data_IF_294117990964
#
_entry.id   IF_294117990964
#
_cell.length_a   1.000
_cell.length_b   1.000
_cell.length_c   1.000
_cell.angle_alpha   90.00
_cell.angle_beta   90.00
_cell.angle_gamma   90.00
#
_symmetry.space_group_name_H-M   'P 1'
#
loop_
_entity.id
_entity.type
_entity.pdbx_description
1 polymer ?
#
# COMPACT_ATOMS: atom_id res chain seq x y z
N UNK A 1 40.31 38.01 0.81
CA UNK A 1 40.53 39.33 0.91
C UNK A 1 40.13 39.36 -0.09
N UNK A 2 38.71 40.06 -0.56
CA UNK A 2 38.32 40.87 -1.66
C UNK A 2 36.54 41.20 -1.14
N UNK A 3 36.16 41.67 -0.04
CA UNK A 3 36.18 43.43 -0.02
C UNK A 3 35.18 43.84 -1.44
N UNK A 4 33.70 43.57 -0.76
CA UNK A 4 32.90 44.49 -1.48
C UNK A 4 31.47 45.11 -0.84
N UNK A 5 32.28 46.22 -0.86
CA UNK A 5 31.73 47.93 -0.24
C UNK A 5 30.36 47.92 0.27
N UNK A 6 30.19 48.35 1.36
CA UNK A 6 28.87 49.14 1.90
C UNK A 6 29.11 50.60 1.56
N UNK A 7 28.16 50.95 1.03
CA UNK A 7 27.86 52.59 0.96
C UNK A 7 25.98 52.79 1.13
N UNK A 8 25.21 54.05 1.45
CA UNK A 8 24.77 53.88 2.89
C UNK A 8 23.05 54.81 3.11
N UNK A 9 22.41 54.30 4.02
CA UNK A 9 21.28 54.86 4.20
C UNK A 9 20.27 55.57 4.06
N UNK A 10 18.82 55.45 4.15
CA UNK A 10 17.89 56.11 4.04
C UNK A 10 16.65 56.28 5.31
N UNK A 11 16.42 56.67 6.25
CA UNK A 11 15.38 56.25 7.12
C UNK A 11 14.92 57.74 7.23
N UNK A 12 13.31 57.80 6.51
CA UNK A 12 12.24 58.76 6.78
C UNK A 12 10.58 58.06 6.46
N UNK A 13 9.79 58.52 7.10
CA UNK A 13 8.50 58.30 7.01
C UNK A 13 7.83 56.98 6.85
N UNK A 14 7.34 56.75 7.33
CA UNK A 14 5.80 56.18 7.85
C UNK A 14 5.04 56.68 6.37
N UNK A 15 4.29 56.19 5.46
CA UNK A 15 3.02 56.44 4.82
C UNK A 15 2.32 55.40 4.31
N UNK A 16 1.15 55.29 4.68
CA UNK A 16 -0.17 54.71 4.41
C UNK A 16 -0.05 53.32 3.44
N UNK A 17 -0.36 51.91 4.25
CA UNK A 17 -0.65 50.98 3.34
C UNK A 17 -2.10 51.06 3.76
N UNK A 18 -2.80 51.15 2.91
CA UNK A 18 -4.31 50.79 2.33
C UNK A 18 -4.95 50.37 2.90
N UNK A 19 -6.05 50.89 3.77
CA UNK A 19 -6.63 50.25 5.17
C UNK A 19 -7.82 48.92 4.52
N UNK A 20 -7.70 49.15 2.99
CA UNK A 20 -8.82 47.88 2.43
C UNK A 20 -8.37 46.49 2.46
N UNK A 21 -7.43 46.33 2.68
CA UNK A 21 -7.16 44.85 2.74
C UNK A 21 -7.06 44.23 4.56
N UNK A 22 -7.24 45.25 5.43
CA UNK A 22 -7.61 44.81 6.80
C UNK A 22 -8.62 43.63 7.34
N UNK A 23 -9.54 43.58 5.88
CA UNK A 23 -11.08 43.19 6.10
C UNK A 23 -11.66 41.96 5.99
N UNK A 24 -10.76 41.10 5.13
CA UNK A 24 -11.18 39.82 5.14
C UNK A 24 -10.20 38.22 6.16
N UNK A 25 -10.46 39.04 7.51
CA UNK A 25 -10.35 38.20 8.45
C UNK A 25 -11.42 37.19 8.81
N UNK A 26 -10.99 36.07 9.19
CA UNK A 26 -12.14 34.76 9.55
C UNK A 26 -12.25 34.32 10.75
N UNK A 27 -12.78 34.88 11.50
CA UNK A 27 -12.78 33.94 13.23
C UNK A 27 -13.37 32.72 13.37
N UNK A 28 -12.63 31.51 13.70
CA UNK A 28 -12.53 30.26 14.06
C UNK A 28 -13.06 29.85 15.22
N UNK A 29 -14.00 29.67 15.79
CA UNK A 29 -14.23 29.41 17.38
C UNK A 29 -14.41 27.86 17.68
N UNK A 30 -13.04 27.68 18.34
CA UNK A 30 -12.63 26.10 18.37
C UNK A 30 -13.00 25.24 19.52
N UNK A 31 -13.33 24.20 20.03
CA UNK A 31 -14.41 23.93 21.09
C UNK A 31 -13.79 22.49 21.72
N UNK A 32 -12.90 22.47 22.47
CA UNK A 32 -12.35 21.02 22.62
C UNK A 32 -13.34 20.47 23.89
N UNK A 33 -14.53 19.73 23.41
CA UNK A 33 -15.64 19.06 24.21
C UNK A 33 -14.75 18.32 25.39
N UNK A 34 -13.81 17.74 25.07
CA UNK A 34 -12.94 16.83 25.94
C UNK A 34 -12.06 16.68 27.15
N UNK A 35 -11.49 17.98 26.69
CA UNK A 35 -10.56 19.20 27.65
C UNK A 35 -11.65 20.31 28.14
N UNK A 36 -12.56 20.34 27.70
CA UNK A 36 -13.53 21.73 28.05
C UNK A 36 -12.84 23.06 28.10
N UNK A 37 -12.48 23.10 26.81
CA UNK A 37 -11.70 24.39 26.59
C UNK A 37 -11.85 25.02 25.23
N UNK A 38 -11.87 26.02 24.82
CA UNK A 38 -12.46 26.76 23.56
C UNK A 38 -11.17 27.83 23.65
N UNK A 39 -11.05 27.69 22.29
CA UNK A 39 -10.13 28.86 21.79
C UNK A 39 -10.40 29.50 20.72
N UNK A 40 -10.40 30.76 20.30
CA UNK A 40 -10.78 31.34 19.02
C UNK A 40 -9.24 31.72 18.15
N UNK A 41 -9.42 31.77 16.81
CA UNK A 41 -8.14 31.61 15.83
C UNK A 41 -8.73 32.75 14.84
N UNK A 42 -7.98 33.58 14.61
CA UNK A 42 -8.15 35.06 13.55
C UNK A 42 -7.19 34.46 12.44
N UNK A 43 -8.15 34.01 11.20
CA UNK A 43 -6.84 33.59 9.90
C UNK A 43 -7.42 34.73 8.99
N UNK A 44 -6.46 35.14 8.14
CA UNK A 44 -6.67 35.82 6.65
C UNK A 44 -6.99 34.67 5.52
N UNK A 45 -8.80 35.08 5.21
CA UNK A 45 -9.32 34.25 4.54
C UNK A 45 -8.40 33.76 3.40
N UNK A 46 -7.82 34.52 2.38
CA UNK A 46 -6.60 34.30 1.73
C UNK A 46 -5.58 32.79 2.06
N UNK A 47 -5.20 32.95 3.13
CA UNK A 47 -4.38 32.10 3.47
C UNK A 47 -4.99 30.57 3.80
N UNK A 48 -6.07 31.17 5.15
CA UNK A 48 -6.89 30.04 5.06
C UNK A 48 -7.31 29.07 3.91
N UNK A 49 -8.17 29.89 3.02
CA UNK A 49 -8.30 29.17 1.89
C UNK A 49 -7.49 28.39 0.84
N UNK A 50 -6.47 28.77 0.88
CA UNK A 50 -5.04 28.47 0.24
C UNK A 50 -4.54 26.84 0.72
N UNK A 51 -4.23 26.72 1.88
CA UNK A 51 -3.81 25.72 3.41
C UNK A 51 -4.76 24.87 3.71
N UNK A 52 -6.19 25.23 3.95
CA UNK A 52 -7.34 24.16 4.12
C UNK A 52 -8.13 24.33 3.30
N UNK A 53 -8.15 23.41 2.13
CA UNK A 53 -9.40 23.39 0.85
C UNK A 53 -10.69 23.42 1.91
N UNK A 54 -10.88 22.83 2.85
CA UNK A 54 -12.09 22.34 3.33
C UNK A 54 -13.21 23.54 3.35
N UNK A 55 -12.17 24.82 3.62
CA UNK A 55 -13.20 26.37 3.62
C UNK A 55 -13.97 26.44 2.50
N UNK A 56 -13.20 26.20 1.05
CA UNK A 56 -13.51 27.16 -0.22
C UNK A 56 -14.91 26.51 -0.53
N UNK A 57 -15.47 25.52 0.55
CA UNK A 57 -16.95 25.21 0.14
C UNK A 57 -18.03 26.15 0.78
N UNK A 58 -17.23 26.74 1.44
CA UNK A 58 -18.21 27.52 2.81
C UNK A 58 -18.27 29.40 2.62
N UNK A 59 -16.74 29.36 2.21
CA UNK A 59 -16.10 31.17 2.36
C UNK A 59 -15.75 31.42 0.69
N UNK A 60 -16.95 31.12 -0.17
CA UNK A 60 -16.54 31.31 -1.71
C UNK A 60 -16.83 33.21 -1.76
N UNK A 61 -16.76 33.18 -2.82
CA UNK A 61 -16.95 34.83 -3.44
C UNK A 61 -18.06 35.35 -3.10
N UNK A 62 -19.35 34.39 -3.31
CA UNK A 62 -20.75 35.14 -3.26
C UNK A 62 -20.94 35.61 -1.56
N UNK A 63 -20.08 35.49 -0.45
CA UNK A 63 -19.80 35.55 0.74
C UNK A 63 -18.49 36.29 1.34
N UNK A 64 -18.33 37.00 -0.07
CA UNK A 64 -17.19 37.67 0.12
C UNK A 64 -17.37 38.88 1.68
N UNK A 65 -18.06 39.52 1.99
CA UNK A 65 -18.77 40.42 2.82
C UNK A 65 -19.19 39.82 3.75
N UNK A 66 -19.52 39.01 4.49
CA UNK A 66 -20.44 38.21 5.09
C UNK A 66 -19.17 38.21 6.52
N UNK A 67 -19.78 38.47 7.98
CA UNK A 67 -18.81 38.07 8.82
C UNK A 67 -18.91 36.96 9.09
N UNK A 68 -18.56 36.01 8.86
CA UNK A 68 -18.72 34.29 8.73
C UNK A 68 -18.11 33.40 10.44
N UNK A 69 -18.98 33.55 11.08
CA UNK A 69 -18.40 32.70 12.24
C UNK A 69 -18.22 31.08 12.10
N UNK A 70 -17.24 30.89 11.99
CA UNK A 70 -16.45 29.43 11.97
C UNK A 70 -16.76 28.39 13.73
N UNK A 71 -17.41 27.59 13.61
CA UNK A 71 -17.40 27.08 14.71
C UNK A 71 -16.74 25.36 14.68
N UNK A 72 -15.78 25.20 15.34
CA UNK A 72 -15.26 24.17 15.30
C UNK A 72 -15.31 23.16 16.15
N UNK A 73 -15.78 21.53 16.69
CA UNK A 73 -15.49 20.81 17.80
C UNK A 73 -14.34 19.81 17.43
N UNK A 74 -13.13 20.18 18.03
CA UNK A 74 -12.19 19.27 17.69
C UNK A 74 -11.19 19.96 19.04
N UNK A 75 -9.88 19.08 18.98
CA UNK A 75 -8.92 19.23 20.13
C UNK A 75 -7.46 20.52 19.76
N UNK A 76 -8.07 21.74 20.44
CA UNK A 76 -7.50 22.92 20.53
C UNK A 76 -6.13 23.01 20.75
N UNK A 77 -5.35 21.94 20.75
CA UNK A 77 -3.86 22.10 20.57
C UNK A 77 -3.03 21.63 19.16
N UNK A 78 -4.19 20.66 18.93
CA UNK A 78 -4.18 20.30 17.55
C UNK A 78 -4.20 21.07 16.52
N UNK A 79 -5.51 22.11 16.46
CA UNK A 79 -6.11 23.62 15.44
C UNK A 79 -4.59 24.15 15.88
N UNK A 80 -4.47 24.89 17.06
CA UNK A 80 -3.48 25.72 17.08
C UNK A 80 -1.71 25.14 16.38
N UNK A 81 -1.54 23.76 16.39
CA UNK A 81 -0.67 23.33 15.49
C UNK A 81 -1.13 23.45 14.16
N UNK A 82 -1.98 23.06 13.74
CA UNK A 82 -2.17 23.64 12.11
C UNK A 82 -2.24 25.14 11.72
N UNK A 83 -2.99 26.27 12.91
CA UNK A 83 -2.89 27.34 12.41
C UNK A 83 -0.96 27.85 12.49
N UNK A 84 -0.43 26.96 13.64
CA UNK A 84 0.75 27.46 13.58
C UNK A 84 1.83 27.24 12.13
N UNK A 85 1.26 25.89 11.74
CA UNK A 85 1.76 25.23 10.35
C UNK A 85 0.98 26.68 9.12
N UNK A 86 -0.17 27.01 9.51
CA UNK A 86 -0.56 27.95 8.30
C UNK A 86 0.45 28.86 7.98
N UNK A 87 0.98 29.33 8.98
CA UNK A 87 2.04 30.84 8.95
C UNK A 87 2.96 30.46 8.76
N UNK A 88 3.00 29.05 8.11
CA UNK A 88 4.87 28.96 7.97
C UNK A 88 5.57 29.54 6.77
N UNK A 89 6.04 30.33 6.23
CA UNK A 89 6.65 31.21 5.23
C UNK A 89 7.93 31.08 4.98
N UNK A 90 8.64 29.54 5.59
CA UNK A 90 10.08 29.04 5.38
C UNK A 90 10.13 28.01 5.86
N UNK A 91 11.39 27.06 5.35
CA UNK A 91 11.71 25.91 5.52
C UNK A 91 12.22 25.38 6.25
N UNK A 92 12.21 26.27 7.66
CA UNK A 92 13.32 26.27 8.89
C UNK A 92 12.11 25.28 9.75
N UNK A 93 11.21 25.76 9.89
CA UNK A 93 10.18 25.55 10.80
C UNK A 93 9.69 24.80 10.71
N UNK A 94 9.40 23.07 10.80
CA UNK A 94 8.36 22.30 10.38
C UNK A 94 7.39 22.14 12.24
N UNK A 95 6.21 22.18 11.76
CA UNK A 95 5.34 21.65 12.66
C UNK A 95 6.02 20.55 13.92
N UNK A 96 5.82 20.28 15.06
CA UNK A 96 6.51 19.65 15.59
C UNK A 96 5.61 18.47 15.99
N UNK A 97 5.94 17.63 14.79
CA UNK A 97 5.36 16.12 15.07
C UNK A 97 5.87 15.06 15.34
N UNK A 98 5.56 14.50 16.43
CA UNK A 98 5.87 13.66 17.16
C UNK A 98 5.00 12.55 16.87
N UNK A 99 5.64 11.18 18.02
CA UNK A 99 4.37 10.17 17.80
C UNK A 99 3.42 10.16 18.86
N UNK A 100 3.01 11.32 19.62
CA UNK A 100 2.13 11.44 20.34
C UNK A 100 0.66 11.74 19.66
N UNK A 101 1.02 13.07 18.56
CA UNK A 101 0.67 13.64 18.09
C UNK A 101 0.18 13.48 16.75
N UNK A 102 1.09 13.29 15.47
CA UNK A 102 1.11 12.53 14.48
C UNK A 102 -0.35 12.18 13.94
N UNK A 103 -0.88 11.21 14.73
CA UNK A 103 -2.13 10.51 14.53
C UNK A 103 -3.80 11.60 14.44
N UNK A 104 -3.59 12.47 14.73
CA UNK A 104 -4.17 13.90 15.73
C UNK A 104 -4.37 14.29 14.18
N UNK A 105 -2.96 15.11 14.37
CA UNK A 105 -2.60 16.22 12.76
C UNK A 105 -2.54 15.69 11.85
N UNK A 106 -2.98 13.79 11.05
CA UNK A 106 -2.87 13.85 10.41
C UNK A 106 -4.16 13.59 9.62
N UNK A 107 -5.24 13.11 10.98
CA UNK A 107 -6.94 12.65 10.62
C UNK A 107 -7.42 14.22 10.31
N UNK A 108 -6.42 15.21 11.16
CA UNK A 108 -6.80 16.80 11.32
C UNK A 108 -7.29 17.75 9.66
N UNK A 109 -5.92 17.02 9.72
CA UNK A 109 -5.20 17.97 8.51
C UNK A 109 -5.84 17.02 6.87
N UNK A 110 -6.16 15.79 7.22
CA UNK A 110 -7.41 15.23 6.02
C UNK A 110 -8.62 15.99 5.89
N UNK A 111 -9.07 15.99 7.44
CA UNK A 111 -10.40 16.54 7.27
C UNK A 111 -10.69 17.98 6.74
N UNK A 112 -9.41 18.63 6.96
CA UNK A 112 -9.58 20.32 6.67
C UNK A 112 -8.61 20.01 5.46
N UNK A 113 -8.50 19.44 4.29
CA UNK A 113 -7.63 19.39 2.82
C UNK A 113 -6.49 19.66 3.11
N UNK A 114 -5.70 19.73 3.91
CA UNK A 114 -4.05 20.07 3.99
C UNK A 114 -3.07 19.14 3.36
N UNK A 115 -3.35 19.04 2.03
CA UNK A 115 -2.63 17.98 1.27
C UNK A 115 -1.26 17.94 1.59
N UNK A 116 -0.56 19.09 1.31
CA UNK A 116 1.02 18.95 1.82
C UNK A 116 1.68 18.30 3.44
N UNK A 117 0.62 18.80 4.15
CA UNK A 117 1.01 18.44 5.31
C UNK A 117 0.97 17.01 5.83
N UNK A 118 -0.62 16.48 5.33
CA UNK A 118 -0.94 14.93 4.97
C UNK A 118 0.35 14.08 4.12
N UNK A 119 0.85 14.46 3.25
CA UNK A 119 2.38 13.58 3.38
C UNK A 119 3.33 14.44 3.67
N UNK A 120 3.96 15.55 4.69
CA UNK A 120 4.39 15.28 5.74
C UNK A 120 4.52 14.67 6.95
N UNK A 121 3.41 14.19 6.92
CA UNK A 121 2.77 13.14 8.18
C UNK A 121 2.90 11.75 7.72
N UNK A 122 2.95 11.81 6.60
CA UNK A 122 2.98 9.97 5.98
C UNK A 122 4.07 9.28 5.46
N UNK A 123 5.11 11.04 4.94
CA UNK A 123 6.51 10.55 5.28
C UNK A 123 7.40 10.36 6.66
N UNK A 124 7.15 10.53 7.27
CA UNK A 124 7.33 10.63 9.14
C UNK A 124 7.05 9.58 9.29
N UNK A 125 5.51 9.00 9.44
CA UNK A 125 5.12 7.76 9.40
C UNK A 125 6.13 6.46 8.70
N UNK A 126 6.46 6.67 7.53
CA UNK A 126 6.65 5.64 7.00
C UNK A 126 8.42 5.69 7.54
N UNK A 127 8.86 6.47 7.91
CA UNK A 127 9.93 6.41 8.65
C UNK A 127 10.07 5.85 10.30
N UNK A 128 8.81 5.87 10.94
CA UNK A 128 8.80 5.18 12.17
C UNK A 128 7.31 4.17 12.38
N UNK A 129 7.45 2.92 11.21
CA UNK A 129 5.94 2.87 11.12
C UNK A 129 5.82 1.54 11.90
N UNK A 130 6.98 1.09 12.84
CA UNK A 130 6.87 0.59 13.61
C UNK A 130 6.17 0.89 15.00
N UNK A 131 7.00 2.41 15.71
CA UNK A 131 6.83 2.80 16.73
C UNK A 131 5.08 3.03 16.44
N UNK A 132 4.93 3.50 15.46
CA UNK A 132 3.58 3.97 15.23
C UNK A 132 2.42 3.24 15.35
N UNK A 133 2.14 2.28 14.60
CA UNK A 133 2.03 0.60 15.21
C UNK A 133 1.47 0.48 16.58
N UNK A 134 2.41 0.86 17.26
CA UNK A 134 2.42 0.16 18.67
C UNK A 134 1.78 1.47 19.60
N UNK A 135 1.94 2.28 18.99
CA UNK A 135 1.19 3.31 19.66
C UNK A 135 -0.73 3.00 20.09
N UNK A 136 -0.98 3.24 21.50
CA UNK A 136 -2.20 2.88 21.87
C UNK A 136 -3.58 3.04 21.38
N UNK A 137 -3.63 3.77 20.15
CA UNK A 137 -4.52 4.53 19.66
C UNK A 137 -4.92 3.37 18.47
N UNK A 138 -6.16 3.86 18.34
CA UNK A 138 -7.22 3.12 17.25
C UNK A 138 -6.67 4.03 15.32
N UNK A 139 -6.50 2.99 14.52
CA UNK A 139 -6.28 3.77 13.49
C UNK A 139 -7.69 3.34 12.80
N UNK A 140 -8.73 2.73 12.90
CA UNK A 140 -10.18 2.81 12.41
C UNK A 140 -10.53 4.16 12.24
N UNK A 141 -10.24 4.99 12.50
CA UNK A 141 -10.27 6.76 12.14
C UNK A 141 -9.43 6.68 11.06
N UNK A 142 -8.72 6.17 10.20
CA UNK A 142 -8.11 6.91 9.13
C UNK A 142 -8.97 6.56 8.09
N UNK A 143 -8.54 7.06 7.15
CA UNK A 143 -9.36 6.96 5.73
C UNK A 143 -8.35 5.73 5.17
N UNK A 144 -9.51 5.17 3.85
CA UNK A 144 -8.88 4.17 2.92
C UNK A 144 -7.80 4.46 2.08
N UNK A 145 -7.94 5.73 1.73
CA UNK A 145 -7.01 6.74 0.98
C UNK A 145 -5.67 6.84 1.79
N UNK A 146 -5.78 7.40 2.91
CA UNK A 146 -4.36 7.52 3.63
C UNK A 146 -3.42 6.33 4.26
N UNK A 147 -4.54 5.51 4.61
CA UNK A 147 -4.07 4.30 4.73
C UNK A 147 -2.81 3.61 3.14
N UNK A 148 -3.85 3.77 2.25
CA UNK A 148 -3.10 3.70 1.17
C UNK A 148 -1.63 4.68 0.64
N UNK A 149 -1.70 5.60 1.13
CA UNK A 149 -0.47 7.02 1.27
C UNK A 149 0.49 5.98 1.86
N UNK A 150 0.14 5.59 3.20
CA UNK A 150 1.36 4.92 4.02
C UNK A 150 1.76 4.13 3.44
N UNK A 151 1.04 2.81 2.90
CA UNK A 151 0.99 1.93 1.90
C UNK A 151 1.82 1.81 1.16
N UNK A 152 1.82 2.55 0.15
CA UNK A 152 2.69 3.08 -1.24
C UNK A 152 4.20 3.55 -0.18
N UNK A 153 4.64 4.37 0.58
CA UNK A 153 5.41 5.05 0.97
C UNK A 153 6.75 4.21 1.40
N UNK A 154 5.88 2.66 2.00
CA UNK A 154 6.62 2.16 3.06
C UNK A 154 7.48 0.95 1.82
N UNK A 155 8.50 0.54 2.50
CA UNK A 155 9.14 -0.60 1.43
C UNK A 155 7.79 -1.85 1.47
N UNK A 156 8.29 -2.89 0.51
CA UNK A 156 7.62 -4.22 0.77
C UNK A 156 8.32 -5.19 1.41
N UNK A 157 9.48 -5.39 1.96
CA UNK A 157 10.32 -5.30 2.87
C UNK A 157 10.57 -4.98 4.49
N UNK A 158 10.06 -3.38 4.47
CA UNK A 158 9.44 -3.01 5.72
C UNK A 158 8.05 -3.89 6.18
N UNK A 159 7.11 -3.93 5.21
CA UNK A 159 5.51 -4.63 5.68
C UNK A 159 6.13 -5.59 5.48
N UNK A 160 6.68 -6.45 5.73
CA UNK A 160 6.89 -7.73 5.96
C UNK A 160 7.31 -8.03 7.08
N UNK A 161 8.66 -7.39 7.79
CA UNK A 161 8.94 -7.61 9.34
C UNK A 161 8.21 -6.69 10.30
N UNK A 162 7.08 -5.93 9.64
CA UNK A 162 6.44 -5.33 10.51
C UNK A 162 5.31 -6.15 11.33
N UNK A 163 5.41 -5.32 12.71
CA UNK A 163 4.60 -6.88 13.84
C UNK A 163 3.79 -6.04 14.46
N UNK A 164 2.08 -6.20 14.11
CA UNK A 164 1.28 -5.59 14.17
C UNK A 164 0.35 -6.68 15.44
N UNK A 165 0.48 -6.65 17.26
CA UNK A 165 0.31 -7.87 17.33
C UNK A 165 -1.58 -7.97 18.00
N UNK A 166 -2.04 -6.58 17.07
CA UNK A 166 -3.36 -6.49 17.35
C UNK A 166 -4.29 -6.66 16.01
N UNK A 167 -3.36 -6.14 14.96
CA UNK A 167 -3.80 -5.65 13.55
C UNK A 167 -4.26 -4.99 13.29
N UNK A 168 -4.23 -3.98 13.91
CA UNK A 168 -5.15 -2.46 13.69
C UNK A 168 -5.12 -1.67 12.41
N UNK A 169 -3.75 -2.03 11.87
CA UNK A 169 -3.45 -1.47 10.51
C UNK A 169 -2.45 -2.39 9.88
N UNK A 170 -2.16 -3.36 10.13
CA UNK A 170 -0.82 -3.90 9.24
C UNK A 170 -1.61 -5.04 8.03
N UNK A 171 -2.51 -5.61 8.27
CA UNK A 171 -3.40 -6.16 6.99
C UNK A 171 -3.88 -4.90 6.00
N UNK A 172 -4.18 -3.95 7.22
CA UNK A 172 -5.04 -2.99 5.86
C UNK A 172 -3.80 -2.51 4.86
N UNK A 173 -2.10 -2.11 5.43
CA UNK A 173 -1.37 -1.81 5.40
C UNK A 173 -0.90 -2.68 3.73
N UNK A 174 -1.16 -4.30 4.10
CA UNK A 174 -0.18 -5.09 3.46
C UNK A 174 -1.47 -5.28 2.21
N UNK A 175 -2.76 -5.53 2.35
CA UNK A 175 -3.92 -5.10 1.55
C UNK A 175 -3.69 -4.20 0.50
N UNK A 176 -3.35 -2.85 0.93
CA UNK A 176 -3.51 -1.76 0.15
C UNK A 176 -2.11 -1.51 -0.40
N UNK A 177 -0.41 -2.08 -0.20
CA UNK A 177 0.44 -2.74 -1.50
C UNK A 177 -0.08 -3.49 -2.35
N UNK A 178 -0.94 -4.68 -2.17
CA UNK A 178 -1.26 -5.60 -3.32
C UNK A 178 -2.50 -4.74 -3.63
N UNK A 179 -3.46 -4.15 -3.52
CA UNK A 179 -4.26 -3.33 -4.43
C UNK A 179 -3.55 -2.54 -4.93
N UNK A 180 -2.83 -1.35 -4.71
CA UNK A 180 -1.29 -1.01 -5.59
C UNK A 180 -0.74 -1.26 -6.78
N UNK A 181 -0.01 -2.65 -5.92
CA UNK A 181 0.49 -3.41 -7.10
C UNK A 181 -0.56 -3.95 -8.17
N UNK A 182 -1.72 -4.55 -7.99
CA UNK A 182 -2.65 -5.38 -9.16
C UNK A 182 -3.16 -3.67 -9.85
N UNK A 183 -3.49 -3.02 -8.80
CA UNK A 183 -3.82 -1.42 -9.85
C UNK A 183 -2.56 -0.95 -10.95
N UNK A 184 -1.36 -1.06 -10.82
CA UNK A 184 -0.44 -0.46 -11.24
C UNK A 184 -0.35 -1.17 -12.86
N UNK A 185 -0.43 -2.88 -12.46
CA UNK A 185 -0.71 -3.70 -13.88
C UNK A 185 -1.55 -3.47 -14.64
N UNK A 186 -2.61 -3.07 -14.13
CA UNK A 186 -4.36 -3.04 -14.79
C UNK A 186 -4.42 -1.05 -15.41
N UNK A 187 -3.27 -0.25 -15.12
CA UNK A 187 -3.54 0.93 -15.56
C UNK A 187 -2.71 0.95 -17.45
N UNK A 188 -2.49 -0.18 -17.69
CA UNK A 188 -2.41 0.05 -19.02
C UNK A 188 -3.17 -0.91 -19.57
N UNK A 189 -3.04 -1.81 -21.27
CA UNK A 189 -3.52 -2.83 -22.21
C UNK A 189 -2.80 -4.15 -21.11
N UNK A 190 -2.73 -4.16 -20.21
CA UNK A 190 -2.02 -5.20 -20.04
C UNK A 190 -3.27 -6.15 -18.70
N UNK A 191 -3.68 -7.47 -18.44
CA UNK A 191 -4.16 -8.05 -17.67
C UNK A 191 -3.76 -9.12 -17.11
N UNK A 192 -3.29 -9.24 -15.80
CA UNK A 192 -3.26 -10.39 -14.80
C UNK A 192 -3.84 -11.23 -14.59
N UNK A 193 -3.69 -12.29 -15.13
CA UNK A 193 -4.70 -13.68 -15.75
C UNK A 193 -4.23 -14.76 -15.42
N UNK A 194 -5.27 -16.04 -14.64
CA UNK A 194 -4.23 -17.40 -14.05
C UNK A 194 -4.12 -18.20 -15.39
N UNK A 195 -3.05 -18.92 -15.36
CA UNK A 195 -2.44 -19.90 -16.71
C UNK A 195 -3.49 -20.96 -16.12
N UNK A 196 -4.29 -21.83 -16.85
CA UNK A 196 -4.92 -22.91 -17.11
C UNK A 196 -3.64 -24.54 -17.01
N UNK A 197 -2.45 -24.27 -17.78
CA UNK A 197 -1.48 -25.09 -17.79
C UNK A 197 -0.60 -24.98 -16.93
N UNK A 198 -0.02 -24.15 -16.39
CA UNK A 198 1.12 -23.87 -15.41
C UNK A 198 0.37 -23.73 -14.14
N UNK A 199 -0.35 -23.04 -13.84
CA UNK A 199 -1.72 -22.70 -12.55
C UNK A 199 -0.83 -21.43 -11.68
N UNK A 200 0.19 -20.68 -12.51
CA UNK A 200 0.85 -19.29 -12.19
C UNK A 200 0.04 -18.08 -12.81
N UNK A 201 0.28 -17.13 -12.12
CA UNK A 201 -0.18 -16.27 -12.32
C UNK A 201 0.49 -15.05 -13.75
N UNK A 202 0.25 -14.49 -14.95
CA UNK A 202 0.85 -14.16 -15.88
C UNK A 202 0.34 -12.72 -16.55
N UNK A 203 0.96 -12.01 -16.87
CA UNK A 203 0.74 -10.71 -17.46
C UNK A 203 0.09 -11.47 -19.30
N UNK A 204 -1.14 -10.77 -19.47
CA UNK A 204 -1.59 -10.97 -20.63
C UNK A 204 -1.57 -9.44 -21.50
N UNK A 205 -0.55 -9.38 -22.56
CA UNK A 205 -0.84 -8.04 -22.96
C UNK A 205 -1.18 -8.70 -24.71
N UNK A 206 -1.14 -7.32 -26.13
CA UNK A 206 -1.88 -7.51 -27.17
C UNK A 206 -0.08 -8.32 -27.99
N UNK A 207 0.43 -8.42 -27.60
CA UNK A 207 2.22 -9.07 -28.06
C UNK A 207 1.97 -10.55 -27.69
N UNK A 208 1.55 -10.77 -26.16
CA UNK A 208 1.23 -12.39 -26.77
C UNK A 208 1.47 -12.78 -24.74
N UNK A 209 0.93 -14.37 -24.28
CA UNK A 209 1.00 -14.96 -23.14
C UNK A 209 2.48 -15.68 -23.18
N UNK A 210 3.44 -15.53 -23.84
CA UNK A 210 4.44 -16.52 -23.88
C UNK A 210 5.65 -16.76 -22.75
N UNK A 211 6.19 -17.60 -22.84
CA UNK A 211 6.88 -18.68 -21.81
C UNK A 211 6.25 -19.45 -20.82
N UNK A 212 5.22 -20.36 -20.97
CA UNK A 212 4.49 -21.13 -19.99
C UNK A 212 5.23 -22.26 -20.84
N UNK A 213 6.26 -23.26 -19.39
CA UNK A 213 6.71 -24.43 -19.46
C UNK A 213 5.65 -25.74 -19.76
N UNK A 214 4.50 -25.09 -19.12
CA UNK A 214 3.58 -26.30 -19.69
C UNK A 214 2.59 -26.02 -20.37
N UNK A 215 2.79 -25.06 -21.33
CA UNK A 215 1.69 -24.57 -22.28
C UNK A 215 2.00 -25.06 -23.71
N UNK A 216 0.83 -25.24 -24.55
CA UNK A 216 0.82 -26.31 -25.65
C UNK A 216 1.98 -25.62 -26.92
N UNK A 217 3.23 -26.07 -26.90
CA UNK A 217 4.03 -25.63 -27.57
C UNK A 217 3.58 -25.35 -29.44
N UNK A 218 4.49 -24.57 -29.76
CA UNK A 218 3.86 -23.93 -31.17
C UNK A 218 5.40 -23.87 -31.67
N UNK A 219 5.88 -24.00 -33.10
CA UNK A 219 7.26 -23.45 -33.59
C UNK A 219 6.46 -21.83 -34.01
N UNK A 220 7.49 -21.19 -33.45
CA UNK A 220 7.51 -19.52 -33.54
C UNK A 220 8.11 -19.09 -34.88
N UNK A 221 8.20 -17.40 -35.17
CA UNK A 221 8.74 -16.81 -36.22
C UNK A 221 10.03 -17.42 -36.84
N UNK A 222 10.68 -18.17 -35.49
CA UNK A 222 12.25 -18.54 -36.32
C UNK A 222 12.67 -19.93 -36.04
N UNK A 223 11.44 -20.78 -35.97
CA UNK A 223 11.60 -22.32 -35.68
C UNK A 223 11.74 -22.35 -34.32
N UNK A 224 11.65 -21.66 -33.24
CA UNK A 224 11.70 -22.11 -31.94
C UNK A 224 10.54 -22.67 -30.65
N UNK A 225 10.51 -23.61 -30.40
CA UNK A 225 9.66 -24.21 -29.97
C UNK A 225 9.14 -23.68 -28.90
N UNK A 226 8.17 -22.43 -28.47
CA UNK A 226 7.45 -21.28 -27.62
C UNK A 226 6.03 -21.99 -27.10
N UNK A 227 6.03 -22.09 -25.63
CA UNK A 227 4.76 -22.53 -24.68
C UNK A 227 4.30 -21.12 -24.32
N UNK A 228 2.94 -20.94 -24.56
CA UNK A 228 1.89 -20.36 -24.38
C UNK A 228 1.45 -20.32 -23.20
N UNK A 229 0.80 -19.49 -22.54
CA UNK A 229 0.12 -19.27 -21.15
C UNK A 229 -1.62 -19.26 -21.49
N UNK A 230 -2.43 -20.00 -21.51
CA UNK A 230 -4.06 -19.98 -21.75
C UNK A 230 -4.79 -19.43 -20.30
N UNK A 231 -5.47 -18.60 -20.63
CA UNK A 231 -6.43 -18.26 -19.39
C UNK A 231 -7.19 -19.09 -19.06
N UNK A 232 -7.27 -18.95 -17.65
CA UNK A 232 -8.25 -20.35 -16.74
C UNK A 232 -9.92 -19.09 -17.28
N UNK A 233 -10.68 -20.00 -17.59
CA UNK A 233 -11.99 -19.20 -17.69
C UNK A 233 -12.90 -19.03 -16.92
N UNK A 234 -12.88 -17.96 -16.48
CA UNK A 234 -13.99 -17.22 -15.57
C UNK A 234 -13.55 -17.07 -14.35
N UNK A 235 -11.85 -17.07 -14.39
CA UNK A 235 -10.96 -16.62 -13.84
C UNK A 235 -10.54 -14.90 -13.20
N UNK A 236 -10.86 -14.13 -12.73
CA UNK A 236 -10.87 -12.81 -12.19
C UNK A 236 -9.78 -12.71 -11.14
N UNK A 237 -8.89 -11.90 -11.10
CA UNK A 237 -8.03 -11.19 -9.79
C UNK A 237 -8.86 -10.37 -8.99
N UNK A 238 -10.14 -9.59 -8.98
CA UNK A 238 -11.29 -9.26 -8.11
C UNK A 238 -11.69 -9.85 -7.46
N UNK A 239 -11.77 -11.68 -7.93
CA UNK A 239 -12.47 -12.55 -6.91
C UNK A 239 -11.44 -13.00 -6.36
N UNK A 240 -10.12 -13.17 -6.57
CA UNK A 240 -9.24 -13.94 -5.99
C UNK A 240 -8.81 -12.78 -4.73
N UNK A 241 -8.68 -11.64 -5.24
CA UNK A 241 -8.43 -10.42 -3.65
C UNK A 241 -9.77 -10.42 -3.14
N UNK A 242 -10.47 -10.54 -2.94
CA UNK A 242 -12.22 -11.31 -2.38
C UNK A 242 -11.87 -12.26 -1.46
N UNK A 243 -11.62 -13.21 -2.38
CA UNK A 243 -11.26 -14.57 -1.39
C UNK A 243 -9.96 -14.82 -0.56
N UNK A 244 -9.28 -13.99 -0.77
CA UNK A 244 -7.92 -13.57 0.20
C UNK A 244 -8.36 -12.67 1.19
N UNK A 245 -9.44 -12.06 0.97
CA UNK A 245 -9.92 -11.28 2.57
C UNK A 245 -10.56 -12.02 2.98
N UNK A 246 -11.37 -12.87 2.56
CA UNK A 246 -12.20 -13.73 3.60
C UNK A 246 -11.74 -15.37 4.31
N UNK A 247 -10.80 -15.24 3.66
CA UNK A 247 -9.80 -16.69 4.41
C UNK A 247 -8.62 -16.16 5.29
N UNK A 248 -8.41 -16.50 6.38
CA UNK A 248 -7.42 -16.66 7.49
C UNK A 248 -6.43 -17.20 7.07
N UNK A 249 -6.24 -18.27 6.59
CA UNK A 249 -5.29 -19.07 6.03
C UNK A 249 -4.27 -18.17 5.12
N UNK A 250 -4.40 -17.53 4.64
CA UNK A 250 -3.92 -16.44 3.09
C UNK A 250 -3.73 -15.23 4.03
N UNK A 251 -2.03 -15.54 4.06
CA UNK A 251 -1.93 -13.86 3.88
C UNK A 251 -1.79 -12.80 2.82
N UNK A 252 -1.53 -11.71 3.03
CA UNK A 252 -2.02 -10.18 2.52
C UNK A 252 -0.03 -10.38 2.03
N UNK A 253 0.98 -10.14 2.74
CA UNK A 253 2.45 -10.47 2.63
C UNK A 253 2.78 -11.31 1.66
N UNK A 254 1.71 -12.86 1.22
CA UNK A 254 1.95 -13.89 0.49
C UNK A 254 1.46 -13.76 -0.54
N UNK A 255 0.33 -12.93 -0.94
CA UNK A 255 -0.42 -12.57 -2.59
C UNK A 255 0.59 -11.56 -2.62
N UNK A 256 1.13 -10.66 -1.86
CA UNK A 256 2.22 -9.61 -2.53
C UNK A 256 3.21 -10.51 -3.17
N UNK A 257 3.76 -11.28 -2.60
CA UNK A 257 5.22 -11.79 -2.93
C UNK A 257 4.71 -12.83 -4.38
N UNK A 258 3.95 -13.37 -4.07
CA UNK A 258 3.72 -14.12 -4.94
C UNK A 258 3.21 -13.46 -6.73
N UNK A 259 2.28 -12.34 -6.58
CA UNK A 259 1.65 -11.99 -7.63
C UNK A 259 3.34 -10.90 -8.04
N UNK A 260 4.39 -10.26 -6.96
CA UNK A 260 5.36 -9.52 -7.29
C UNK A 260 6.42 -10.60 -8.20
N UNK A 261 6.22 -11.90 -7.88
CA UNK A 261 7.11 -12.86 -8.33
C UNK A 261 6.82 -12.87 -10.38
N UNK A 262 5.68 -13.73 -10.17
CA UNK A 262 4.54 -13.46 -11.04
C UNK A 262 4.96 -12.44 -11.97
N UNK A 263 4.95 -11.34 -11.71
CA UNK A 263 5.21 -9.77 -12.72
C UNK A 263 7.15 -9.89 -13.16
N UNK A 264 7.33 -10.56 -12.65
CA UNK A 264 9.25 -9.96 -12.99
C UNK A 264 9.68 -11.14 -13.69
N UNK A 265 8.86 -11.54 -14.90
CA UNK A 265 9.29 -12.23 -15.72
C UNK A 265 10.52 -11.59 -17.28
N UNK A 266 11.44 -12.71 -17.09
CA UNK A 266 12.86 -12.16 -18.28
C UNK A 266 12.94 -12.99 -18.94
N UNK A 267 13.97 -13.00 -20.12
CA UNK A 267 14.15 -14.32 -21.12
C UNK A 267 15.75 -14.72 -20.39
N UNK A 268 15.72 -16.21 -20.62
CA UNK A 268 17.17 -16.92 -19.61
C UNK A 268 18.14 -17.00 -21.37
N UNK A 269 19.13 -16.57 -20.64
CA UNK A 269 20.52 -17.02 -21.19
C UNK A 269 20.93 -18.48 -21.64
N UNK A 270 20.34 -19.20 -20.97
CA UNK A 270 20.81 -20.88 -21.28
C UNK A 270 19.54 -21.92 -22.20
N UNK A 271 18.19 -21.35 -22.51
CA UNK A 271 17.23 -22.27 -22.93
C UNK A 271 16.37 -21.09 -23.42
N UNK A 272 16.56 -20.15 -23.66
CA UNK A 272 16.43 -18.58 -24.53
C UNK A 272 14.80 -18.78 -24.50
N UNK A 273 14.30 -19.22 -23.30
CA UNK A 273 13.05 -18.85 -22.96
C UNK A 273 12.51 -18.00 -21.89
N UNK A 274 11.24 -17.18 -21.79
CA UNK A 274 10.93 -16.50 -21.36
C UNK A 274 10.30 -17.00 -19.87
N UNK A 275 10.73 -16.73 -18.54
CA UNK A 275 10.33 -17.11 -17.62
C UNK A 275 9.90 -16.39 -16.25
N UNK A 276 9.55 -16.21 -14.86
CA UNK A 276 9.13 -15.60 -14.57
C UNK A 276 9.89 -15.57 -13.12
N UNK A 277 10.07 -15.36 -12.03
CA UNK A 277 11.10 -15.10 -10.93
C UNK A 277 10.47 -16.75 -10.20
N UNK A 278 8.93 -16.69 -10.17
CA UNK A 278 8.66 -18.48 -9.94
C UNK A 278 9.68 -19.73 -10.28
N UNK A 279 9.90 -19.35 -11.59
CA UNK A 279 10.28 -20.49 -12.34
C UNK A 279 11.96 -20.69 -12.21
N UNK A 280 12.78 -19.71 -11.71
CA UNK A 280 13.82 -19.52 -11.46
C UNK A 280 15.15 -20.61 -11.23
N UNK A 281 14.38 -21.45 -10.76
CA UNK A 281 15.29 -22.88 -10.52
C UNK A 281 14.77 -24.45 -11.22
N UNK A 282 14.22 -24.05 -12.06
CA UNK A 282 13.51 -24.81 -13.36
C UNK A 282 14.15 -24.62 -14.82
N UNK A 283 14.88 -24.29 -14.44
CA UNK A 283 15.80 -23.79 -15.93
C UNK A 283 16.06 -25.48 -16.34
N UNK A 284 15.39 -26.16 -17.57
CA UNK A 284 15.93 -27.35 -18.39
C UNK A 284 17.45 -27.38 -18.67
N UNK A 285 18.10 -27.87 -18.27
CA UNK A 285 19.25 -28.67 -18.57
C UNK A 285 19.61 -30.25 -19.24
N UNK A 286 20.84 -30.01 -20.01
CA UNK A 286 21.33 -31.68 -20.07
C UNK A 286 22.55 -30.84 -20.54
N UNK A 287 22.94 -31.96 -19.69
CA UNK A 287 24.62 -31.85 -19.74
C UNK A 287 25.43 -32.76 -20.50
N UNK A 288 25.42 -33.45 -20.74
CA UNK A 288 25.67 -34.75 -22.03
C UNK A 288 25.56 -33.90 -23.31
N UNK A 289 26.54 -34.19 -24.39
CA UNK A 289 26.38 -33.62 -25.80
C UNK A 289 25.63 -34.73 -26.41
N UNK A 290 24.79 -33.92 -27.45
CA UNK A 290 24.45 -34.21 -28.63
C UNK A 290 25.02 -35.40 -29.25
N UNK A 291 24.33 -36.30 -29.74
CA UNK A 291 24.59 -38.08 -30.22
C UNK A 291 24.11 -38.31 -31.08
N UNK A 292 24.03 -38.83 -31.82
CA UNK A 292 23.38 -38.93 -33.47
C UNK A 292 23.21 -37.81 -33.86
N UNK A 293 21.83 -38.34 -35.53
CA UNK A 293 22.04 -36.85 -36.56
C UNK A 293 20.66 -36.69 -36.97
N UNK A 294 20.27 -35.68 -37.30
CA UNK A 294 18.66 -35.56 -37.69
C UNK A 294 17.86 -36.00 -36.89
N UNK A 295 16.43 -36.50 -37.33
CA UNK A 295 16.06 -36.84 -36.37
C UNK A 295 16.04 -38.02 -35.37
N UNK A 296 17.09 -38.66 -35.73
CA UNK A 296 17.51 -39.70 -34.71
C UNK A 296 18.16 -39.03 -33.89
N UNK A 297 18.74 -37.64 -33.62
CA UNK A 297 19.62 -36.84 -32.27
C UNK A 297 19.01 -37.02 -31.07
N UNK A 298 20.00 -37.45 -30.23
CA UNK A 298 19.72 -37.24 -28.74
C UNK A 298 20.86 -36.61 -27.92
N UNK A 299 20.57 -36.10 -26.70
CA UNK A 299 21.15 -35.88 -25.42
C UNK A 299 21.76 -37.04 -24.71
N UNK A 300 23.18 -37.69 -25.29
CA UNK A 300 24.14 -38.39 -24.14
C UNK A 300 23.99 -38.71 -22.76
N UNK A 301 23.40 -37.65 -21.94
CA UNK A 301 22.99 -37.84 -21.08
C UNK A 301 21.96 -38.27 -20.47
N UNK A 302 21.00 -38.35 -21.13
CA UNK A 302 19.31 -38.94 -20.79
C UNK A 302 19.08 -39.74 -22.23
N UNK A 303 19.83 -39.93 -23.54
CA UNK A 303 19.16 -40.54 -24.34
C UNK A 303 18.04 -39.84 -25.07
N UNK A 304 17.15 -39.17 -24.49
CA UNK A 304 15.89 -38.05 -24.71
C UNK A 304 16.31 -37.27 -26.38
N UNK A 305 15.43 -37.78 -27.37
CA UNK A 305 15.28 -36.83 -28.37
C UNK A 305 15.42 -35.86 -28.64
N UNK A 306 16.19 -34.86 -29.23
CA UNK A 306 15.89 -33.28 -29.22
C UNK A 306 14.79 -33.00 -29.87
N UNK A 307 14.15 -33.99 -31.15
CA UNK A 307 13.23 -33.21 -31.96
C UNK A 307 11.87 -34.27 -31.66
N UNK A 308 12.04 -34.86 -30.24
CA UNK A 308 10.45 -35.09 -29.95
C UNK A 308 9.99 -34.51 -29.21
N UNK A 309 8.45 -35.18 -29.28
CA UNK A 309 6.80 -34.64 -28.35
C UNK A 309 7.39 -34.55 -27.10
N UNK A 310 7.91 -35.71 -26.69
CA UNK A 310 7.52 -36.41 -25.65
C UNK A 310 8.13 -35.07 -23.76
N UNK A 311 7.35 -35.05 -23.30
CA UNK A 311 7.98 -33.86 -22.33
C UNK A 311 9.50 -33.87 -21.35
N UNK A 312 9.99 -35.28 -21.63
CA UNK A 312 11.41 -35.55 -20.94
C UNK A 312 12.68 -34.67 -22.34
N UNK A 313 12.33 -34.04 -23.40
CA UNK A 313 13.27 -33.25 -24.19
C UNK A 313 12.50 -31.50 -23.63
N UNK A 314 11.65 -31.33 -23.18
CA UNK A 314 11.47 -30.28 -22.69
C UNK A 314 11.61 -29.62 -21.33
N UNK A 315 11.79 -30.68 -20.47
CA UNK A 315 12.20 -30.16 -19.27
C UNK A 315 13.43 -30.61 -18.71
N UNK A 316 14.47 -30.38 -19.80
CA UNK A 316 15.54 -31.27 -19.19
C UNK A 316 15.70 -32.68 -18.77
N UNK A 317 17.02 -33.29 -18.55
CA UNK A 317 16.85 -34.26 -17.66
C UNK A 317 17.60 -33.76 -16.27
N UNK A 318 17.88 -32.37 -15.96
CA UNK A 318 18.13 -31.81 -14.41
C UNK A 318 17.30 -30.76 -14.64
N UNK A 319 17.53 -29.77 -13.75
CA UNK A 319 17.06 -28.57 -13.60
C UNK A 319 18.44 -27.72 -13.39
N UNK A 320 18.30 -26.43 -13.38
CA UNK A 320 19.50 -25.48 -12.76
C UNK A 320 18.53 -24.27 -13.08
N UNK A 321 19.17 -23.50 -12.06
CA UNK A 321 18.83 -21.47 -12.11
C UNK A 321 18.85 -20.91 -13.62
N UNK A 322 17.85 -20.51 -14.02
CA UNK A 322 17.81 -19.56 -15.08
C UNK A 322 18.87 -18.22 -14.88
N UNK A 323 19.21 -18.26 -15.66
CA UNK A 323 20.53 -16.85 -16.08
C UNK A 323 19.74 -15.70 -16.75
N UNK A 324 19.53 -14.47 -15.95
CA UNK A 324 18.95 -13.48 -17.17
C UNK A 324 19.96 -13.16 -18.48
N UNK A 325 19.04 -12.99 -19.26
CA UNK A 325 19.47 -12.13 -20.39
C UNK A 325 19.85 -10.91 -20.15
N UNK A 326 21.23 -10.35 -20.47
CA UNK A 326 21.31 -8.88 -19.94
C UNK A 326 20.42 -7.75 -20.80
N UNK A 327 20.57 -7.88 -22.04
CA UNK A 327 20.33 -7.11 -23.00
C UNK A 327 18.33 -7.02 -23.18
N UNK A 328 18.16 -7.86 -22.24
CA UNK A 328 16.52 -7.83 -22.39
C UNK A 328 15.93 -6.34 -22.12
N UNK A 329 15.14 -5.43 -23.22
CA UNK A 329 14.94 -3.69 -23.04
C UNK A 329 13.77 -3.79 -22.13
N UNK A 330 13.10 -4.86 -22.29
CA UNK A 330 12.08 -4.79 -21.41
C UNK A 330 11.85 -4.91 -20.16
N UNK A 331 13.10 -5.24 -19.15
CA UNK A 331 13.24 -5.77 -17.50
C UNK A 331 14.03 -4.24 -16.73
N UNK A 332 13.01 -3.75 -15.59
CA UNK A 332 13.62 -3.44 -14.81
C UNK A 332 15.00 -4.31 -14.18
N UNK A 333 16.22 -4.71 -14.86
CA UNK A 333 16.63 -5.86 -14.70
C UNK A 333 17.78 -5.63 -13.17
N UNK A 334 18.21 -4.34 -13.36
CA UNK A 334 19.02 -3.63 -11.93
C UNK A 334 18.76 -4.16 -10.53
N UNK A 335 17.11 -3.19 -10.33
CA UNK A 335 16.40 -4.15 -9.33
C UNK A 335 15.74 -5.35 -9.29
N UNK A 336 15.82 -5.66 -10.29
CA UNK A 336 15.78 -7.65 -9.91
C UNK A 336 17.04 -7.92 -9.24
N UNK A 337 18.14 -7.84 -10.21
CA UNK A 337 19.55 -8.32 -10.04
C UNK A 337 19.53 -8.02 -8.44
N UNK A 338 19.25 -7.19 -7.68
CA UNK A 338 19.69 -6.53 -6.53
C UNK A 338 19.11 -7.50 -5.48
N UNK A 339 17.74 -7.39 -5.94
CA UNK A 339 16.70 -8.48 -5.09
C UNK A 339 17.09 -9.80 -4.93
N UNK A 340 17.39 -10.60 -6.15
CA UNK A 340 17.90 -11.65 -6.58
C UNK A 340 18.99 -12.17 -5.59
N UNK A 341 20.08 -11.26 -5.22
CA UNK A 341 21.30 -11.13 -4.45
C UNK A 341 20.94 -11.31 -3.10
N UNK A 342 19.19 -11.39 -2.31
CA UNK A 342 19.22 -11.34 -1.25
C UNK A 342 19.29 -12.91 -1.12
N UNK A 343 19.96 -13.09 0.04
CA UNK A 343 19.57 -14.75 0.45
C UNK A 343 18.43 -15.71 0.56
N UNK A 344 18.02 -16.71 0.13
CA UNK A 344 16.83 -17.54 0.05
C UNK A 344 15.45 -16.91 -0.15
N UNK A 345 15.93 -15.43 -0.86
CA UNK A 345 14.84 -14.72 -1.33
C UNK A 345 13.90 -15.87 -2.68
N UNK A 346 14.39 -16.61 -3.71
CA UNK A 346 13.50 -17.63 -4.45
C UNK A 346 12.52 -18.41 -3.39
N UNK A 347 13.53 -18.91 -2.32
CA UNK A 347 12.57 -19.62 -1.76
C UNK A 347 11.66 -18.88 -0.79
N UNK A 348 11.62 -18.01 -0.26
CA UNK A 348 10.30 -17.13 0.37
C UNK A 348 9.44 -17.08 -0.63
N UNK A 349 9.72 -16.14 -1.86
CA UNK A 349 8.89 -15.98 -2.91
C UNK A 349 7.83 -17.09 -3.25
N UNK A 350 8.68 -18.78 -3.58
CA UNK A 350 7.98 -19.84 -3.93
C UNK A 350 7.41 -20.23 -2.47
N UNK A 351 7.60 -19.87 -1.51
CA UNK A 351 6.63 -20.97 -0.49
C UNK A 351 5.69 -19.78 -0.22
N UNK A 352 5.90 -18.62 -0.97
CA UNK A 352 4.36 -17.55 -0.65
C UNK A 352 3.49 -17.59 -1.53
N UNK A 353 3.91 -18.71 -3.09
CA UNK A 353 2.85 -19.07 -3.93
C UNK A 353 2.19 -20.10 -3.07
N UNK A 354 3.00 -20.91 -2.57
CA UNK A 354 1.96 -21.78 -1.67
C UNK A 354 1.00 -21.13 -1.34
N UNK A 355 1.48 -20.95 -0.14
CA UNK A 355 0.47 -20.12 0.17
C UNK A 355 -0.69 -19.69 -0.35
N UNK A 356 -0.36 -18.20 -1.21
CA UNK A 356 -0.98 -17.73 -1.62
C UNK A 356 -2.33 -18.96 -2.77
N UNK A 357 -1.77 -19.76 -2.84
CA UNK A 357 -2.47 -20.43 -4.04
C UNK A 357 -3.50 -21.46 -3.06
N UNK A 358 -3.50 -21.49 -1.77
CA UNK A 358 -3.87 -22.27 -1.12
C UNK A 358 -3.91 -23.75 -0.87
N UNK A 359 -2.35 -24.28 -1.65
CA UNK A 359 -1.70 -25.33 -1.83
C UNK A 359 -1.02 -25.49 -0.27
N UNK A 360 -1.40 -24.60 1.18
CA UNK A 360 -0.89 -25.20 2.16
C UNK A 360 -1.22 -25.74 2.77
N UNK A 361 -0.94 -26.60 2.89
CA UNK A 361 -1.29 -27.73 3.99
C UNK A 361 -0.18 -28.98 4.39
N UNK A 362 0.33 -29.23 4.28
CA UNK A 362 1.59 -30.25 4.34
C UNK A 362 1.05 -31.82 4.65
N UNK A 363 0.77 -32.89 3.63
CA UNK A 363 0.53 -34.12 4.09
C UNK A 363 0.92 -34.89 3.08
N UNK A 364 1.93 -35.82 2.72
CA UNK A 364 2.24 -36.82 3.23
C UNK A 364 3.53 -37.56 2.72
N UNK A 365 4.75 -37.77 3.89
CA UNK A 365 5.59 -38.80 3.50
C UNK A 365 6.77 -38.99 4.87
N UNK A 366 6.39 -38.31 5.91
CA UNK A 366 7.51 -38.97 7.24
C UNK A 366 6.79 -39.31 8.29
N UNK A 367 7.01 -39.99 9.03
CA UNK A 367 5.86 -39.74 10.42
C UNK A 367 6.94 -39.04 11.46
N UNK A 368 5.69 -38.06 12.14
CA UNK A 368 6.27 -38.03 13.89
C UNK A 368 5.91 -35.96 13.98
N UNK A 369 5.17 -35.85 14.83
CA UNK A 369 5.48 -33.99 14.89
C UNK A 369 4.71 -33.38 13.71
N UNK A 370 3.01 -32.98 14.52
CA UNK A 370 2.55 -31.85 13.80
C UNK A 370 3.32 -30.62 14.06
N UNK A 371 2.72 -29.47 13.63
CA UNK A 371 3.62 -28.26 13.42
C UNK A 371 3.20 -27.21 12.50
N UNK A 372 2.67 -25.97 12.77
CA UNK A 372 2.29 -24.80 11.67
C UNK A 372 3.36 -24.38 11.20
N UNK A 373 4.02 -24.60 10.16
CA UNK A 373 4.97 -23.60 9.30
C UNK A 373 4.68 -22.89 8.66
N UNK A 374 4.96 -21.70 10.26
CA UNK A 374 4.59 -19.99 10.17
C UNK A 374 5.92 -19.50 9.27
N UNK A 375 5.73 -18.91 8.04
CA UNK A 375 6.63 -18.38 7.56
C UNK A 375 7.57 -17.42 7.75
N UNK A 376 7.39 -16.93 9.34
CA UNK A 376 7.83 -15.80 10.22
C UNK A 376 8.76 -17.00 10.56
N UNK A 377 8.99 -18.03 10.82
CA UNK A 377 9.73 -18.73 11.16
C UNK A 377 11.35 -19.12 10.80
N UNK A 378 11.29 -18.77 9.49
CA UNK A 378 12.46 -18.69 8.56
C UNK A 378 13.87 -17.67 8.99
N UNK A 379 13.05 -17.05 9.32
CA UNK A 379 13.89 -16.02 10.20
C UNK A 379 13.21 -15.22 11.47
N UNK A 380 13.49 -15.83 12.60
CA UNK A 380 13.24 -15.34 13.83
C UNK A 380 13.73 -14.21 14.14
N UNK A 381 12.98 -13.67 15.28
CA UNK A 381 13.29 -12.41 15.85
C UNK A 381 13.98 -12.39 17.44
N UNK A 382 14.38 -11.71 18.30
CA UNK A 382 14.93 -12.38 18.98
C UNK A 382 13.60 -11.92 20.20
N UNK A 383 12.95 -13.03 21.12
CA UNK A 383 11.98 -13.76 21.42
C UNK A 383 12.58 -13.25 23.57
N UNK A 384 11.73 -12.08 23.35
CA UNK A 384 11.46 -12.07 25.20
C UNK A 384 10.06 -13.09 25.62
N UNK A 385 9.78 -13.79 26.36
CA UNK A 385 8.76 -14.38 26.91
C UNK A 385 8.03 -13.78 28.27
N UNK A 386 6.70 -13.86 27.98
CA UNK A 386 6.08 -13.51 28.83
C UNK A 386 4.11 -13.96 28.38
N UNK A 387 4.20 -15.49 29.18
CA UNK A 387 2.89 -15.93 29.02
C UNK A 387 1.65 -15.25 29.15
N UNK A 388 0.27 -15.76 28.21
CA UNK A 388 -0.81 -15.29 28.46
C UNK A 388 -1.73 -15.87 29.20
N UNK A 389 -2.68 -15.66 29.23
CA UNK A 389 -4.63 -16.16 30.03
C UNK A 389 -5.67 -15.60 29.25
N UNK A 390 -6.49 -16.75 29.31
CA UNK A 390 -7.32 -16.70 28.22
C UNK A 390 -8.43 -16.58 28.52
N UNK A 391 -9.50 -16.27 28.65
CA UNK A 391 -10.75 -15.97 28.89
C UNK A 391 -11.99 -15.83 27.37
N UNK A 392 -12.77 -16.42 27.16
CA UNK A 392 -13.96 -15.98 25.79
C UNK A 392 -15.33 -15.63 26.43
N UNK A 393 -16.04 -14.53 26.03
CA UNK A 393 -17.27 -15.21 25.59
C UNK A 393 -18.12 -13.96 24.47
N UNK A 394 -19.28 -14.33 23.70
CA UNK A 394 -20.44 -14.49 22.63
C UNK A 394 -21.57 -13.31 23.54
N UNK A 395 -22.36 -13.45 22.90
CA UNK A 395 -22.85 -12.63 21.50
C UNK A 395 -24.25 -11.91 21.38
N UNK A 396 -24.70 -11.13 20.28
CA UNK A 396 -26.21 -11.44 19.85
C UNK A 396 -26.77 -9.43 20.12
N UNK A 397 -27.25 -9.26 19.38
CA UNK A 397 -28.92 -8.80 18.96
C UNK A 397 -29.62 -7.94 19.49
N UNK A 398 -30.47 -7.24 19.05
CA UNK A 398 -30.87 -6.86 17.25
C UNK A 398 -31.55 -6.42 16.97
N UNK A 399 -32.23 -5.42 15.76
CA UNK A 399 -33.19 -5.16 15.23
C UNK A 399 -33.98 -3.62 15.40
N UNK A 400 -34.13 -2.11 14.45
CA UNK A 400 -35.15 -1.85 13.86
C UNK A 400 -36.07 -1.01 14.78
N UNK A 401 -37.01 -0.33 14.04
CA UNK A 401 -37.43 0.12 12.92
C UNK A 401 -37.92 2.09 13.14
N UNK A 402 -38.40 2.92 12.47
CA UNK A 402 -38.54 3.42 11.01
C UNK A 402 -39.42 4.36 10.99
N UNK A 403 -38.91 5.02 9.69
CA UNK A 403 -40.07 6.20 8.79
C UNK A 403 -39.92 7.29 9.07
N UNK A 404 -40.37 8.32 8.26
CA UNK A 404 -40.94 9.62 8.93
C UNK A 404 -40.69 10.61 7.50
N UNK A 405 -41.37 11.52 6.69
CA UNK A 405 -41.47 12.40 5.64
C UNK A 405 -41.90 14.04 6.65
N UNK A 406 -41.31 14.89 6.12
CA UNK A 406 -40.81 15.26 4.83
C UNK A 406 -41.15 16.71 4.42
N UNK A 407 -39.63 17.93 4.39
CA UNK A 407 -40.11 19.06 3.75
C UNK A 407 -39.67 20.59 3.90
N UNK A 408 -39.01 21.21 3.16
CA UNK A 408 -38.58 22.31 3.32
C UNK A 408 -37.21 22.87 2.92
N UNK A 409 -37.00 23.22 1.17
CA UNK A 409 -35.92 23.80 0.85
C UNK A 409 -34.57 24.36 1.36
N UNK A 410 -35.42 25.56 1.47
CA UNK A 410 -34.44 26.95 2.68
C UNK A 410 -33.36 26.01 3.74
N UNK A 411 -34.15 25.43 4.81
CA UNK A 411 -33.72 24.83 5.90
C UNK A 411 -33.27 23.09 5.87
N UNK A 412 -33.65 22.58 4.81
CA UNK A 412 -32.97 21.63 4.39
C UNK A 412 -31.40 21.50 4.01
N UNK A 413 -31.05 22.87 3.57
CA UNK A 413 -29.10 23.20 3.94
C UNK A 413 -28.61 23.63 4.67
N UNK A 414 -29.16 24.23 5.55
CA UNK A 414 -28.32 24.38 7.10
C UNK A 414 -28.78 23.24 7.98
N UNK A 415 -30.03 22.55 7.96
CA UNK A 415 -29.90 21.16 8.40
C UNK A 415 -29.18 20.12 8.20
N UNK A 416 -28.77 19.86 7.21
CA UNK A 416 -27.57 19.15 6.51
C UNK A 416 -26.19 19.61 6.76
N UNK A 417 -25.85 20.95 7.00
CA UNK A 417 -24.62 21.43 7.60
C UNK A 417 -24.68 20.88 9.08
N UNK A 418 -25.63 21.32 9.65
CA UNK A 418 -25.95 20.66 10.83
C UNK A 418 -26.15 19.16 11.36
N UNK A 419 -26.46 18.80 10.15
CA UNK A 419 -26.37 16.98 10.37
C UNK A 419 -25.19 16.87 10.08
N UNK A 420 -24.10 17.20 9.29
CA UNK A 420 -22.53 16.95 9.40
C UNK A 420 -21.92 17.40 10.34
N UNK A 421 -21.70 18.47 10.98
CA UNK A 421 -21.50 18.93 12.56
C UNK A 421 -21.39 17.87 13.84
N UNK A 422 -23.22 18.09 13.42
CA UNK A 422 -23.25 16.76 14.29
C UNK A 422 -22.67 15.49 14.33
N UNK A 423 -23.09 14.73 12.96
CA UNK A 423 -21.92 13.34 12.75
C UNK A 423 -20.58 13.62 13.30
N UNK A 424 -20.33 14.46 12.60
CA UNK A 424 -18.70 15.10 12.27
C UNK A 424 -18.19 15.17 14.31
N UNK A 425 -19.01 15.51 14.58
CA UNK A 425 -19.28 16.12 16.41
C UNK A 425 -19.12 14.70 17.21
N UNK A 426 -20.12 13.83 16.68
CA UNK A 426 -19.87 12.73 17.71
C UNK A 426 -18.96 12.10 17.16
N UNK A 427 -18.14 12.08 15.99
CA UNK A 427 -16.84 11.25 15.20
C UNK A 427 -16.11 11.62 16.27
N UNK A 428 -16.03 12.58 16.42
CA UNK A 428 -15.07 13.39 17.08
C UNK A 428 -15.00 13.55 18.66
N UNK A 429 -16.24 13.14 19.00
CA UNK A 429 -16.47 12.98 20.22
C UNK A 429 -15.84 11.41 20.58
N UNK A 430 -16.11 10.42 19.91
CA UNK A 430 -15.94 8.80 20.23
C UNK A 430 -14.13 8.50 20.03
N UNK A 431 -13.53 9.43 18.92
CA UNK A 431 -11.83 9.58 19.12
C UNK A 431 -11.44 9.97 20.29
N UNK A 432 -11.98 11.41 20.56
CA UNK A 432 -11.00 12.58 21.88
C UNK A 432 -11.48 10.87 23.08
N UNK A 433 -12.76 10.54 23.34
CA UNK A 433 -13.24 9.51 24.31
C UNK A 433 -12.25 8.58 24.29
N UNK A 434 -12.20 8.00 23.15
CA UNK A 434 -11.03 6.80 22.97
C UNK A 434 -9.67 7.09 23.51
N UNK A 435 -9.16 8.63 23.09
CA UNK A 435 -7.93 8.89 23.29
C UNK A 435 -8.20 9.19 24.75
N UNK A 436 -9.02 9.90 25.71
CA UNK A 436 -8.93 9.81 26.79
C UNK A 436 -8.77 9.20 27.92
N UNK A 437 -9.55 7.91 27.39
CA UNK A 437 -9.67 6.48 28.29
C UNK A 437 -8.33 5.70 28.03
N UNK A 438 -7.66 6.16 27.18
CA UNK A 438 -6.23 5.65 27.00
C UNK A 438 -5.03 6.27 27.72
N UNK A 439 -5.33 7.60 27.69
CA UNK A 439 -4.53 8.27 29.21
C UNK A 439 -4.44 7.95 30.52
N UNK A 440 -5.57 7.01 30.85
CA UNK A 440 -5.77 6.84 32.45
C UNK A 440 -5.66 5.65 32.52
N UNK A 441 -4.49 5.03 31.94
CA UNK A 441 -4.08 3.41 31.92
C UNK A 441 -3.35 3.13 31.17
#
# INVERSE_FOLDING_TARGET
MTSLKKLPFSTTTTDNVPASLLSNNVTIHVFDECRKSSKEFTCQRGLLLAKMKYFQAYLNEANEHDEIDISVHCDVKIFELLVEYMHQCDHEWRPRITLENIASILVSSEFLQMEELVEECVAFISGCVQEFMLLRVDFGCLSDTTISKIANNCAPEQLHVLHDPKDKILSKLRRKKVEALVKHVQEGDQRLELCLNCELLFIKDGRGSEGCHKGKRRIGIHGELVGRHQAKMGWQIGAFLRELGTDKNMSWSAAYWYIWGSLKCFRCSRCEQRCCLLELQECANHPGSIVDHGPAAKYSCCYARIFSVDDISMCGCNTTVHVPLEDDKHSHVDKFRSIMTLPNMWEYVHACEKVARGKGSLSSAAAGGGGISDVALLFPPPQLKTVANTVERERSSRNLNSEGEGGSSGYRKQYKVLQLQEKDRIRCQDIARQLLLQRKS
#
